data_IF_854194274631
#
_entry.id   IF_854194274631
#
_cell.length_a   1.000
_cell.length_b   1.000
_cell.length_c   1.000
_cell.angle_alpha   90.00
_cell.angle_beta   90.00
_cell.angle_gamma   90.00
#
_symmetry.space_group_name_H-M   'P 1'
#
loop_
_entity.id
_entity.type
_entity.pdbx_description
1 polymer ?
#
# COMPACT_ATOMS: atom_id res chain seq x y z
N UNK A 1 -19.46 40.90 -33.78
CA UNK A 1 -18.53 41.38 -32.30
C UNK A 1 -19.95 42.07 -31.95
N UNK A 2 -20.79 41.93 -31.12
CA UNK A 2 -22.10 42.36 -30.34
C UNK A 2 -20.95 42.79 -29.13
N UNK A 3 -21.31 44.45 -28.63
CA UNK A 3 -21.38 45.23 -27.90
C UNK A 3 -21.76 44.69 -26.49
N UNK A 4 -21.11 43.96 -26.01
CA UNK A 4 -21.68 43.74 -24.22
C UNK A 4 -21.31 44.81 -23.81
N UNK A 5 -22.28 45.74 -22.86
CA UNK A 5 -22.67 46.61 -22.34
C UNK A 5 -21.41 46.08 -20.70
N UNK A 6 -20.25 46.66 -20.13
CA UNK A 6 -20.06 46.48 -19.44
C UNK A 6 -21.04 47.09 -17.96
N UNK A 7 -21.57 46.09 -18.11
CA UNK A 7 -22.79 45.41 -16.84
C UNK A 7 -22.10 45.72 -15.42
N UNK A 8 -22.55 46.56 -14.46
CA UNK A 8 -21.83 46.93 -13.15
C UNK A 8 -21.56 45.02 -12.41
N UNK A 9 -20.76 44.67 -12.20
CA UNK A 9 -20.67 43.31 -11.99
C UNK A 9 -21.31 43.09 -10.22
N UNK A 10 -21.92 42.01 -10.01
CA UNK A 10 -23.22 41.88 -8.77
C UNK A 10 -21.67 41.94 -7.52
N UNK A 11 -22.30 42.50 -6.52
CA UNK A 11 -21.52 42.36 -5.67
C UNK A 11 -21.25 40.68 -4.91
N UNK A 12 -19.99 39.81 -4.60
CA UNK A 12 -19.72 38.88 -4.60
C UNK A 12 -19.49 38.88 -2.28
N UNK A 13 -19.28 37.50 -2.56
CA UNK A 13 -19.61 37.06 -0.96
C UNK A 13 -18.40 37.29 -0.41
N UNK A 14 -18.92 38.57 0.65
CA UNK A 14 -17.54 39.27 0.79
C UNK A 14 -17.53 38.44 2.72
N UNK A 15 -18.31 38.18 3.09
CA UNK A 15 -18.01 37.37 4.47
C UNK A 15 -18.37 36.18 4.61
N UNK A 16 -18.10 35.59 5.34
CA UNK A 16 -17.75 33.82 6.00
C UNK A 16 -17.03 33.04 4.81
N UNK A 17 -16.30 34.10 4.18
CA UNK A 17 -15.44 33.11 3.07
C UNK A 17 -14.81 31.40 3.83
N UNK A 18 -14.07 31.90 4.85
CA UNK A 18 -13.41 30.91 5.51
C UNK A 18 -14.15 29.59 6.19
N UNK A 19 -15.83 29.33 6.62
CA UNK A 19 -16.44 28.98 6.58
C UNK A 19 -17.12 27.97 6.04
N UNK A 20 -16.81 28.84 4.50
CA UNK A 20 -17.92 28.00 3.27
C UNK A 20 -16.67 27.40 3.03
N UNK A 21 -15.16 27.72 2.93
CA UNK A 21 -14.03 26.69 2.18
C UNK A 21 -13.78 25.61 3.67
N UNK A 22 -13.89 25.90 5.03
CA UNK A 22 -13.76 24.65 5.54
C UNK A 22 -14.53 23.30 5.77
N UNK A 23 -16.01 23.62 5.32
CA UNK A 23 -16.56 22.75 4.74
C UNK A 23 -16.94 22.04 3.83
N UNK A 24 -16.33 23.23 2.92
CA UNK A 24 -16.19 22.40 1.04
C UNK A 24 -14.59 21.29 1.41
N UNK A 25 -13.54 21.84 2.01
CA UNK A 25 -12.03 20.85 2.58
C UNK A 25 -12.26 20.14 3.72
N UNK A 26 -13.10 19.63 4.61
CA UNK A 26 -13.71 19.18 5.32
C UNK A 26 -13.98 17.83 4.71
N UNK A 27 -15.41 18.01 3.79
CA UNK A 27 -15.98 16.85 3.15
C UNK A 27 -14.85 16.95 1.71
N UNK A 28 -14.57 17.11 0.98
CA UNK A 28 -13.10 16.50 0.40
C UNK A 28 -11.75 15.59 1.31
N UNK A 29 -11.69 16.15 2.30
CA UNK A 29 -10.42 15.44 3.30
C UNK A 29 -11.32 14.31 3.91
N UNK A 30 -12.15 14.47 4.31
CA UNK A 30 -12.81 13.16 4.52
C UNK A 30 -12.93 11.68 3.24
N UNK A 31 -13.47 12.35 2.56
CA UNK A 31 -13.48 11.53 1.10
C UNK A 31 -12.15 11.12 0.69
N UNK A 32 -11.53 11.78 0.93
CA UNK A 32 -9.62 11.77 0.49
C UNK A 32 -9.04 11.31 1.67
N UNK A 33 -9.28 10.61 2.85
CA UNK A 33 -8.72 9.94 3.58
C UNK A 33 -9.54 8.27 3.89
N UNK A 34 -10.43 8.20 3.40
CA UNK A 34 -11.18 7.00 3.20
C UNK A 34 -10.82 6.53 1.81
N UNK A 35 -10.59 7.01 1.00
CA UNK A 35 -10.20 6.88 -0.55
C UNK A 35 -8.38 6.05 -0.34
N UNK A 36 -7.49 6.78 0.59
CA UNK A 36 -6.13 6.81 0.68
C UNK A 36 -6.40 4.93 1.75
N UNK A 37 -6.85 5.19 2.26
CA UNK A 37 -6.85 4.23 3.18
C UNK A 37 -7.65 2.82 2.71
N UNK A 38 -8.70 2.71 1.49
CA UNK A 38 -9.02 1.90 0.87
C UNK A 38 -7.64 1.52 -0.19
N UNK A 39 -7.30 2.22 -0.59
CA UNK A 39 -5.92 1.96 -1.53
C UNK A 39 -5.31 1.34 -0.70
N UNK A 40 -4.49 1.94 0.26
CA UNK A 40 -3.20 0.99 1.03
C UNK A 40 -3.62 -0.05 1.28
N UNK A 41 -4.75 -0.54 2.03
CA UNK A 41 -5.56 -1.81 2.48
C UNK A 41 -5.40 -2.83 0.96
N UNK A 42 -5.73 -2.41 -0.45
CA UNK A 42 -5.46 -3.33 -1.27
C UNK A 42 -4.68 -3.01 -1.77
N UNK A 43 -3.38 -2.12 -2.14
CA UNK A 43 -1.99 -2.32 -3.22
C UNK A 43 -1.21 -2.81 -2.03
N UNK A 44 -1.27 -2.88 -0.66
CA UNK A 44 0.01 -2.97 0.02
C UNK A 44 -0.47 -4.43 1.10
N UNK A 45 -1.47 -4.56 1.77
CA UNK A 45 -2.07 -4.99 3.08
C UNK A 45 -2.28 -6.06 2.64
N UNK A 46 -3.36 -6.14 1.72
CA UNK A 46 -3.80 -7.45 0.90
C UNK A 46 -2.61 -8.44 0.10
N UNK A 47 -2.16 -7.87 -0.60
CA UNK A 47 -0.92 -8.42 -1.48
C UNK A 47 -0.09 -9.27 -0.50
N UNK A 48 0.56 -8.43 0.57
CA UNK A 48 1.02 -8.82 1.60
C UNK A 48 0.92 -10.17 2.04
N UNK A 49 -0.46 -9.88 2.88
CA UNK A 49 -1.22 -11.54 3.11
C UNK A 49 -0.90 -12.62 2.01
N UNK A 50 -1.80 -11.79 1.22
CA UNK A 50 -1.96 -13.21 0.22
C UNK A 50 -0.41 -13.68 -0.23
N UNK A 51 1.00 -12.93 -0.35
CA UNK A 51 2.13 -13.84 -0.88
C UNK A 51 2.74 -14.71 0.23
N UNK A 52 2.13 -14.25 1.69
CA UNK A 52 2.76 -15.44 2.60
C UNK A 52 1.90 -16.51 2.70
N UNK A 53 0.51 -16.34 2.62
CA UNK A 53 -0.55 -17.40 2.17
C UNK A 53 0.00 -18.61 1.25
N UNK A 54 0.15 -17.62 -0.11
CA UNK A 54 0.87 -18.32 -1.16
C UNK A 54 2.18 -18.98 -0.79
N UNK A 55 3.01 -18.44 -0.49
CA UNK A 55 4.30 -19.22 -0.16
C UNK A 55 3.68 -20.18 1.15
N UNK A 56 2.91 -20.46 2.04
CA UNK A 56 2.43 -21.81 2.90
C UNK A 56 1.67 -22.73 1.92
N UNK A 57 1.04 -22.68 1.21
CA UNK A 57 0.38 -23.04 0.47
C UNK A 57 1.37 -24.62 -0.07
N UNK A 58 2.14 -24.03 -0.55
CA UNK A 58 2.76 -25.33 -1.23
C UNK A 58 4.33 -25.44 -0.71
N UNK A 59 4.87 -25.26 0.54
CA UNK A 59 5.86 -25.19 1.45
C UNK A 59 5.70 -26.03 1.83
N UNK A 60 7.09 -27.01 1.46
CA UNK A 60 7.88 -28.29 2.25
C UNK A 60 9.06 -27.93 3.12
N UNK A 61 8.65 -27.95 4.10
CA UNK A 61 10.23 -27.68 5.02
C UNK A 61 11.10 -28.59 5.23
N UNK A 62 11.06 -29.88 4.42
CA UNK A 62 11.98 -30.87 4.79
C UNK A 62 12.99 -30.49 3.40
N UNK A 63 12.07 -30.61 2.31
CA UNK A 63 12.87 -30.17 1.24
C UNK A 63 13.79 -28.99 1.26
N UNK A 64 13.56 -27.88 2.13
CA UNK A 64 13.60 -26.41 2.15
C UNK A 64 14.76 -26.46 2.97
N UNK A 65 14.42 -27.48 4.20
CA UNK A 65 15.72 -27.54 5.31
C UNK A 65 17.14 -28.35 4.36
N UNK A 66 16.55 -29.83 3.48
CA UNK A 66 17.55 -30.54 2.75
C UNK A 66 18.28 -29.06 1.92
N UNK A 67 17.86 -28.26 1.07
CA UNK A 67 18.66 -27.65 0.56
C UNK A 67 19.33 -26.69 1.12
N UNK A 68 18.83 -26.39 2.55
CA UNK A 68 19.66 -25.24 3.33
C UNK A 68 20.49 -25.98 3.94
N UNK A 69 20.74 -27.38 4.19
CA UNK A 69 21.19 -27.93 4.82
C UNK A 69 22.49 -28.67 3.88
N UNK A 70 22.35 -28.71 2.64
CA UNK A 70 23.07 -28.56 1.12
C UNK A 70 24.05 -27.61 1.03
N UNK A 71 23.35 -26.46 1.27
CA UNK A 71 24.03 -24.80 1.16
C UNK A 71 25.29 -25.04 2.24
N UNK A 72 25.41 -25.87 3.11
CA UNK A 72 26.58 -25.87 4.04
C UNK A 72 25.72 -24.31 5.46
N UNK A 73 25.05 -23.81 5.46
CA UNK A 73 24.33 -23.29 6.14
C UNK A 73 23.99 -23.46 7.68
N UNK A 74 24.05 -24.40 8.16
CA UNK A 74 23.76 -25.13 9.28
C UNK A 74 25.33 -25.80 10.27
N UNK A 75 25.35 -25.32 11.16
CA UNK A 75 26.50 -25.50 12.10
C UNK A 75 26.39 -26.94 12.93
N UNK A 76 25.00 -27.20 13.26
CA UNK A 76 24.68 -28.51 14.21
C UNK A 76 24.00 -29.75 12.85
N UNK A 77 24.00 -29.40 11.41
CA UNK A 77 23.62 -30.32 10.60
C UNK A 77 24.60 -30.06 9.59
N UNK A 78 25.62 -31.08 9.26
CA UNK A 78 26.50 -31.08 8.12
C UNK A 78 25.87 -31.34 6.55
N UNK A 79 26.38 -30.76 5.75
CA UNK A 79 25.82 -31.20 4.57
C UNK A 79 26.36 -32.33 4.14
N UNK A 80 25.92 -33.18 3.33
CA UNK A 80 26.01 -34.75 2.49
C UNK A 80 27.27 -34.50 2.28
N UNK A 81 27.92 -33.83 1.25
CA UNK A 81 29.07 -34.04 0.86
C UNK A 81 30.11 -34.07 1.32
N UNK A 82 30.19 -33.35 2.83
CA UNK A 82 30.86 -33.44 3.82
C UNK A 82 31.59 -34.43 4.94
N UNK A 83 30.03 -35.31 5.25
CA UNK A 83 30.05 -36.67 5.63
C UNK A 83 30.37 -37.56 4.79
N UNK A 84 30.62 -37.21 3.47
CA UNK A 84 31.44 -38.59 2.44
C UNK A 84 32.77 -38.37 2.21
N UNK A 85 33.58 -37.45 2.74
CA UNK A 85 34.55 -37.54 2.79
C UNK A 85 35.44 -37.63 4.44
N UNK A 86 34.67 -37.78 5.40
CA UNK A 86 35.31 -38.42 6.63
C UNK A 86 34.93 -39.55 7.05
#
# INVERSE_FOLDING_TARGET
MSDVPAGRLPKPQMRGLLISHLKKHGAVALVFAMGVTLAYKMAVADPRKRHYEEFYKNYDVKKEFEAMKEAGIFHSARPSWEQADD
#
